data_IF_231878444586
#
_entry.id   IF_231878444586
#
_cell.length_a   1.000
_cell.length_b   1.000
_cell.length_c   1.000
_cell.angle_alpha   90.00
_cell.angle_beta   90.00
_cell.angle_gamma   90.00
#
_symmetry.space_group_name_H-M   'P 1'
#
loop_
_entity.id
_entity.type
_entity.pdbx_description
1 polymer ?
#
# COMPACT_ATOMS: atom_id res chain seq x y z
N UNK A 1 12.03 2.77 40.00
CA UNK A 1 11.50 2.05 38.72
C UNK A 1 12.44 2.06 37.73
N UNK A 2 12.25 0.68 37.44
CA UNK A 2 13.09 1.29 35.71
C UNK A 2 12.52 0.90 34.87
N UNK A 3 12.31 2.15 34.27
CA UNK A 3 11.72 2.32 32.91
C UNK A 3 11.97 1.17 31.67
N UNK A 4 11.77 -0.07 31.33
CA UNK A 4 12.25 -0.75 30.31
C UNK A 4 11.52 -0.43 28.85
N UNK A 5 13.00 0.11 28.59
CA UNK A 5 13.34 0.42 27.27
C UNK A 5 13.10 -0.32 26.54
N UNK A 6 12.03 0.28 25.73
CA UNK A 6 11.51 -0.72 24.75
C UNK A 6 12.11 -0.55 23.07
N UNK A 7 12.46 -1.93 22.36
CA UNK A 7 13.18 -1.44 21.50
C UNK A 7 12.78 -0.69 20.58
N UNK A 8 13.38 0.31 19.99
CA UNK A 8 12.51 1.31 18.70
C UNK A 8 13.01 0.43 17.71
N UNK A 9 11.98 0.15 17.44
CA UNK A 9 11.84 -0.86 15.84
C UNK A 9 12.15 0.62 14.81
N UNK A 10 13.16 0.37 14.28
CA UNK A 10 13.32 1.90 13.41
C UNK A 10 12.25 1.42 12.34
N UNK A 11 11.42 2.66 12.28
CA UNK A 11 9.84 2.56 11.68
C UNK A 11 10.36 3.86 10.04
N UNK A 12 9.33 3.94 8.95
CA UNK A 12 9.61 4.59 8.13
C UNK A 12 7.92 4.77 7.90
N UNK A 13 7.81 6.12 8.19
CA UNK A 13 6.09 6.47 8.01
C UNK A 13 5.83 7.54 6.90
N UNK A 14 5.26 6.81 5.69
CA UNK A 14 5.14 7.64 4.43
C UNK A 14 3.53 8.06 4.97
N UNK A 15 3.55 9.55 4.45
CA UNK A 15 1.79 10.07 4.71
C UNK A 15 1.46 10.24 3.09
N UNK A 16 0.13 9.92 2.92
CA UNK A 16 -0.15 10.44 1.40
C UNK A 16 -1.80 10.06 1.57
N UNK A 17 -2.55 10.81 1.02
CA UNK A 17 -4.20 10.48 1.02
C UNK A 17 -4.29 9.91 -0.76
N UNK A 18 -3.04 9.70 -1.48
CA UNK A 18 -3.30 8.55 -2.75
C UNK A 18 -3.22 7.63 -2.47
N UNK A 19 -3.80 6.89 -3.41
CA UNK A 19 -3.71 5.47 -3.54
C UNK A 19 -2.07 4.74 -4.46
N UNK A 20 -2.03 5.81 -5.44
CA UNK A 20 -0.85 5.35 -6.20
C UNK A 20 0.43 5.49 -5.24
N UNK A 21 1.00 6.29 -4.31
CA UNK A 21 1.59 5.97 -3.09
C UNK A 21 0.96 4.77 -3.07
N UNK A 22 -0.02 4.05 -1.93
CA UNK A 22 -0.19 2.89 -1.37
C UNK A 22 0.25 1.54 -2.12
N UNK A 23 -0.32 1.31 -3.34
CA UNK A 23 0.30 0.66 -4.41
C UNK A 23 1.70 0.76 -4.33
N UNK A 24 2.42 1.43 -4.34
CA UNK A 24 3.94 1.80 -4.75
C UNK A 24 4.55 0.75 -3.40
N UNK A 25 3.89 1.37 -1.90
CA UNK A 25 4.41 0.75 -0.59
C UNK A 25 4.14 -0.91 -0.97
N UNK A 26 2.91 -1.12 -1.46
CA UNK A 26 2.52 -2.13 -1.55
C UNK A 26 3.53 -3.23 -2.24
N UNK A 27 3.54 -2.85 -3.30
CA UNK A 27 4.22 -3.81 -4.30
C UNK A 27 6.19 -4.09 -3.90
N UNK A 28 6.47 -2.75 -3.45
CA UNK A 28 7.84 -2.46 -3.28
C UNK A 28 8.35 -2.43 -2.03
N UNK A 29 7.40 -2.99 -0.82
CA UNK A 29 7.85 -3.28 0.67
C UNK A 29 9.02 -3.88 1.33
N UNK A 30 9.49 -5.07 0.00
CA UNK A 30 10.63 -5.84 0.41
C UNK A 30 11.72 -4.96 0.24
N UNK A 31 11.87 -3.62 -0.71
CA UNK A 31 12.86 -2.86 -0.92
C UNK A 31 13.32 -2.13 1.04
N UNK A 32 12.14 -2.24 1.35
CA UNK A 32 12.10 -1.20 2.53
C UNK A 32 12.82 -2.24 3.77
N UNK A 33 13.69 -2.23 4.05
CA UNK A 33 14.11 -3.00 5.10
C UNK A 33 13.71 -2.88 6.41
N UNK A 34 12.80 -2.15 6.75
CA UNK A 34 12.20 -1.46 8.25
C UNK A 34 10.72 -1.52 8.19
N UNK A 35 9.93 -1.01 9.57
CA UNK A 35 8.87 -1.24 9.61
C UNK A 35 7.99 0.29 8.37
N UNK A 36 7.20 -0.17 7.82
CA UNK A 36 6.55 0.95 6.84
C UNK A 36 5.23 1.04 7.28
N UNK A 37 4.95 2.59 7.59
CA UNK A 37 3.81 2.37 7.96
C UNK A 37 2.81 3.64 7.07
N UNK A 38 1.73 2.84 6.37
CA UNK A 38 1.38 4.23 5.60
C UNK A 38 0.43 4.94 6.37
N UNK A 39 0.62 5.88 6.46
CA UNK A 39 -0.20 6.96 7.15
C UNK A 39 -1.43 8.21 6.61
N UNK A 40 -2.38 7.57 6.05
CA UNK A 40 -3.40 8.03 5.17
C UNK A 40 -4.55 8.69 5.37
N UNK A 41 -5.20 9.81 5.28
CA UNK A 41 -6.21 10.93 5.64
C UNK A 41 -7.00 11.03 4.62
N UNK A 42 -8.19 10.32 4.99
CA UNK A 42 -9.59 11.42 4.16
C UNK A 42 -10.46 11.86 4.98
N UNK A 43 -10.50 13.37 4.75
CA UNK A 43 -11.42 14.17 5.70
C UNK A 43 -10.57 13.90 6.94
N UNK A 44 -11.73 13.97 7.88
CA UNK A 44 -11.10 13.60 9.54
C UNK A 44 -11.27 12.40 10.10
N UNK A 45 -10.56 11.53 9.13
CA UNK A 45 -10.25 10.11 9.35
C UNK A 45 -9.05 9.94 9.00
N UNK A 46 -8.25 9.72 9.80
CA UNK A 46 -7.11 9.49 9.59
C UNK A 46 -6.72 8.08 10.34
N UNK A 47 -5.89 7.52 9.38
CA UNK A 47 -5.52 5.85 9.04
C UNK A 47 -4.56 5.23 9.10
N UNK A 48 -3.68 4.97 10.02
CA UNK A 48 -2.44 3.75 9.65
C UNK A 48 -2.29 2.56 9.65
N UNK A 49 -1.80 2.28 8.11
CA UNK A 49 -2.26 0.69 7.73
C UNK A 49 -0.14 0.29 7.70
N UNK A 50 -0.01 -0.95 8.66
CA UNK A 50 1.13 -1.45 8.65
C UNK A 50 1.32 -2.10 7.48
N UNK A 51 1.66 -1.73 5.98
CA UNK A 51 2.23 -2.47 4.93
C UNK A 51 3.20 -3.40 4.97
N UNK A 52 3.99 -3.50 6.00
CA UNK A 52 4.89 -4.68 6.12
C UNK A 52 4.05 -5.65 6.69
N UNK A 53 3.13 -5.45 7.52
CA UNK A 53 2.36 -6.62 8.08
C UNK A 53 1.22 -7.31 6.79
N UNK A 54 0.73 -6.04 5.84
CA UNK A 54 -0.06 -6.02 4.82
C UNK A 54 0.51 -6.79 4.07
N UNK A 55 1.49 -6.63 3.18
CA UNK A 55 2.52 -7.06 2.13
C UNK A 55 2.75 -8.82 2.71
N UNK A 56 3.15 -9.17 4.07
CA UNK A 56 3.16 -10.59 4.00
C UNK A 56 1.65 -11.48 4.15
N UNK A 57 1.04 -10.66 4.35
CA UNK A 57 -0.62 -11.41 4.38
C UNK A 57 -0.86 -12.00 2.69
N UNK A 58 -0.59 -10.82 2.13
CA UNK A 58 -0.67 -11.30 0.53
C UNK A 58 0.29 -12.27 -0.20
N UNK A 59 0.17 -12.94 -1.20
CA UNK A 59 0.93 -13.37 -2.31
C UNK A 59 1.00 -12.81 -2.91
N UNK A 60 2.66 -13.20 -2.88
CA UNK A 60 3.58 -11.82 -3.99
C UNK A 60 3.21 -11.95 -5.74
N UNK A 61 2.94 -12.92 -5.84
CA UNK A 61 1.82 -12.75 -7.39
C UNK A 61 0.76 -12.13 -7.48
N UNK A 62 -0.15 -11.76 -6.58
CA UNK A 62 -1.49 -11.12 -6.12
C UNK A 62 -1.20 -9.33 -6.36
N UNK A 63 0.49 -9.26 -5.10
CA UNK A 63 0.83 -7.51 -5.28
C UNK A 63 1.43 -7.48 -6.65
N UNK A 64 2.09 -8.07 -7.82
CA UNK A 64 2.13 -7.89 -8.82
C UNK A 64 1.12 -7.47 -9.66
N UNK A 65 0.15 -8.64 -9.23
CA UNK A 65 -1.38 -8.48 -10.45
C UNK A 65 -1.80 -7.24 -9.86
N UNK A 66 -2.21 -6.90 -8.45
CA UNK A 66 -3.04 -5.50 -8.06
C UNK A 66 -2.23 -4.80 -8.75
N UNK A 67 -0.97 -4.50 -8.59
CA UNK A 67 0.05 -3.04 -9.17
C UNK A 67 -0.27 -3.37 -11.15
N UNK A 68 -0.35 -4.14 -11.78
CA UNK A 68 -0.56 -4.12 -12.62
C UNK A 68 -1.73 -3.96 -13.32
N UNK A 69 -3.03 -4.34 -12.60
CA UNK A 69 -4.27 -4.09 -12.91
C UNK A 69 -4.29 -2.81 -12.30
N UNK A 70 -3.55 -1.86 -11.38
CA UNK A 70 -3.92 -0.49 -11.35
C UNK A 70 -3.91 0.37 -12.74
N UNK A 71 -2.33 -0.28 -13.00
CA UNK A 71 -2.10 0.50 -14.56
C UNK A 71 -3.03 0.28 -15.63
N UNK A 72 -3.35 -0.49 -15.42
CA UNK A 72 -4.83 -0.81 -16.42
C UNK A 72 -5.67 -0.13 -16.40
N UNK A 73 -6.19 0.08 -14.97
CA UNK A 73 -7.97 0.59 -14.70
C UNK A 73 -7.70 2.10 -14.11
N UNK A 74 -6.13 2.44 -14.77
CA UNK A 74 -6.20 4.10 -14.80
C UNK A 74 -5.27 4.50 -13.43
N UNK A 75 -4.29 5.01 -13.42
CA UNK A 75 -3.49 5.74 -12.18
C UNK A 75 -3.21 7.13 -13.02
N UNK A 76 -2.23 8.10 -12.53
CA UNK A 76 -1.81 9.40 -12.67
C UNK A 76 -1.36 9.37 -14.17
N UNK A 77 -0.24 8.02 -14.53
CA UNK A 77 0.29 8.13 -15.76
C UNK A 77 -0.29 7.26 -17.02
N UNK A 78 -1.27 6.69 -16.35
CA UNK A 78 -2.41 5.51 -17.81
C UNK A 78 -3.67 6.04 -17.75
N UNK A 79 -4.29 5.92 -18.82
CA UNK A 79 -5.35 6.06 -18.96
C UNK A 79 -6.66 4.77 -18.22
N UNK A 80 -7.50 4.58 -18.08
CA UNK A 80 -8.00 3.17 -18.16
C UNK A 80 -9.16 2.65 -19.42
N UNK A 81 -9.06 1.46 -19.33
CA UNK A 81 -9.90 0.71 -20.07
C UNK A 81 -11.54 1.31 -20.42
N UNK A 82 -12.40 1.48 -21.39
CA UNK A 82 -13.20 2.06 -21.06
C UNK A 82 -14.32 1.30 -20.62
N UNK A 83 -15.31 1.35 -19.89
CA UNK A 83 -16.14 0.77 -18.80
C UNK A 83 -15.69 -0.33 -18.03
N UNK A 84 -14.52 -0.48 -17.47
CA UNK A 84 -13.81 -1.18 -16.78
C UNK A 84 -13.09 -0.73 -16.06
N UNK A 85 -13.88 -0.70 -14.69
CA UNK A 85 -13.37 0.29 -13.07
C UNK A 85 -12.05 -0.56 -12.56
N UNK A 86 -11.29 -0.44 -11.54
CA UNK A 86 -10.75 -1.37 -10.99
C UNK A 86 -10.99 -2.55 -9.69
N UNK A 87 -12.64 -1.77 -9.25
CA UNK A 87 -13.38 -3.29 -8.82
C UNK A 87 -14.23 -4.39 -9.85
N UNK A 88 -14.03 -3.82 -10.78
CA UNK A 88 -14.40 -4.83 -12.22
C UNK A 88 -13.22 -5.47 -13.08
N UNK A 89 -12.29 -5.01 -12.74
CA UNK A 89 -11.18 -5.69 -13.27
C UNK A 89 -10.56 -6.88 -12.63
N UNK A 90 -10.80 -6.53 -11.20
CA UNK A 90 -10.08 -7.10 -9.83
C UNK A 90 -10.85 -8.20 -9.86
N UNK A 91 -12.43 -8.31 -10.19
CA UNK A 91 -13.26 -9.45 -10.09
C UNK A 91 -13.04 -10.72 -11.69
N UNK A 92 -12.10 -10.27 -12.63
CA UNK A 92 -11.50 -10.58 -13.45
C UNK A 92 -10.01 -11.46 -13.05
N UNK A 93 -9.29 -11.10 -12.31
CA UNK A 93 -8.16 -11.81 -11.54
C UNK A 93 -8.61 -13.10 -10.99
#
# INVERSE_FOLDING_TARGET
MYASQQPTTERVIVRSPDADVFLLLLSFSDAISKLLIFDTSRRNNRRQLNITDLAATILERLRDAIFGLHAFTGCDSTSCFAGKGKLKALKML
#
